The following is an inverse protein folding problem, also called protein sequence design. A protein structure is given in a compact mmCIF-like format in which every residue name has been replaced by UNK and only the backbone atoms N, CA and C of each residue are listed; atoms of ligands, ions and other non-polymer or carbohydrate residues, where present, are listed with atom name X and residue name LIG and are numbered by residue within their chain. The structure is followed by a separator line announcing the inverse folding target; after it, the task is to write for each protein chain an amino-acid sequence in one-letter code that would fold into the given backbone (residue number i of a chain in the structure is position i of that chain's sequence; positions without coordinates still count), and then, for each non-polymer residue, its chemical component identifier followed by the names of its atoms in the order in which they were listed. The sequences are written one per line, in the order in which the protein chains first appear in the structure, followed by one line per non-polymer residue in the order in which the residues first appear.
data_IF_711154555685
#
_entry.id   IF_711154555685
#
_cell.length_a   1.000
_cell.length_b   1.000
_cell.length_c   1.000
_cell.angle_alpha   90.00
_cell.angle_beta   90.00
_cell.angle_gamma   90.00
#
_symmetry.space_group_name_H-M   'P 1'
#
loop_
_entity.id
_entity.type
_entity.pdbx_description
1 polymer ?
#
# COMPACT_ATOMS: atom_id res chain seq x y z
N UNK A 1 16.55 41.98 -10.31
CA UNK A 1 15.90 40.67 -11.42
C UNK A 1 15.80 39.74 -10.20
N UNK A 2 15.04 39.19 -9.44
CA UNK A 2 14.82 37.82 -8.61
C UNK A 2 15.12 36.68 -8.90
N UNK A 3 15.90 35.89 -8.66
CA UNK A 3 16.19 34.82 -9.33
C UNK A 3 15.27 33.72 -8.67
N UNK A 4 14.21 33.42 -9.55
CA UNK A 4 13.15 31.99 -9.17
C UNK A 4 13.65 31.15 -8.93
N UNK A 5 13.72 30.83 -7.43
CA UNK A 5 14.73 29.54 -6.94
C UNK A 5 13.45 28.76 -7.04
N UNK A 6 14.05 27.49 -8.00
CA UNK A 6 13.36 26.69 -8.59
C UNK A 6 12.97 25.54 -7.58
N UNK A 7 11.89 25.54 -6.62
CA UNK A 7 11.23 24.71 -5.57
C UNK A 7 11.64 23.41 -5.65
N UNK A 8 12.22 22.51 -5.13
CA UNK A 8 12.44 21.40 -4.97
C UNK A 8 11.42 20.38 -5.04
N UNK A 9 11.29 19.39 -5.58
CA UNK A 9 10.00 18.68 -5.36
C UNK A 9 10.38 17.32 -5.03
N UNK A 10 9.25 16.54 -4.34
CA UNK A 10 9.54 15.60 -3.62
C UNK A 10 8.65 14.68 -4.61
N UNK A 11 9.83 13.68 -4.91
CA UNK A 11 9.74 12.54 -5.86
C UNK A 11 9.33 11.09 -5.57
N UNK A 12 8.55 10.16 -6.03
CA UNK A 12 8.46 9.13 -5.51
C UNK A 12 9.16 8.30 -7.26
N UNK A 13 9.95 7.38 -6.70
CA UNK A 13 10.44 6.69 -7.92
C UNK A 13 10.08 5.12 -7.47
N UNK A 14 9.28 4.43 -8.77
CA UNK A 14 8.69 3.64 -8.89
C UNK A 14 9.55 2.68 -9.66
N UNK A 15 10.05 1.61 -9.30
CA UNK A 15 10.37 0.52 -10.64
C UNK A 15 9.46 -0.16 -11.50
N UNK A 16 10.10 -0.07 -12.86
CA UNK A 16 9.34 -0.36 -13.48
C UNK A 16 8.80 -1.86 -13.64
N UNK A 17 7.74 -2.89 -13.23
CA UNK A 17 7.74 -4.08 -13.19
C UNK A 17 6.19 -4.48 -13.47
N UNK A 18 6.58 -6.10 -13.84
CA UNK A 18 5.02 -6.82 -13.19
C UNK A 18 5.66 -7.94 -12.35
N UNK A 19 5.82 -7.72 -11.46
CA UNK A 19 6.74 -9.15 -10.40
C UNK A 19 5.87 -8.44 -9.39
N UNK A 20 4.69 -9.47 -8.76
CA UNK A 20 3.99 -9.40 -7.80
C UNK A 20 4.22 -8.05 -6.18
N UNK A 21 5.66 -8.32 -6.00
CA UNK A 21 5.98 -7.53 -4.85
C UNK A 21 6.78 -6.54 -5.20
N UNK A 22 6.68 -6.03 -6.17
CA UNK A 22 6.99 -4.77 -7.14
C UNK A 22 5.65 -3.96 -7.41
N UNK A 23 4.33 -4.40 -7.94
CA UNK A 23 3.18 -3.83 -7.91
C UNK A 23 2.44 -4.18 -6.76
N UNK A 24 3.01 -4.86 -5.59
CA UNK A 24 2.36 -3.97 -4.52
C UNK A 24 2.90 -3.40 -3.44
N UNK A 25 4.23 -2.90 -3.31
CA UNK A 25 4.73 -2.07 -3.27
C UNK A 25 4.44 -1.13 -3.53
N UNK A 26 4.85 -0.76 -5.44
CA UNK A 26 4.03 0.19 -5.69
C UNK A 26 2.67 0.82 -5.91
N UNK A 27 1.70 -0.02 -5.45
CA UNK A 27 0.43 0.28 -5.07
C UNK A 27 0.44 1.03 -3.43
N UNK A 28 1.10 0.58 -2.59
CA UNK A 28 1.03 1.06 -1.14
C UNK A 28 1.70 2.40 -0.97
N UNK A 29 2.72 2.54 -2.01
CA UNK A 29 3.22 4.24 -1.89
C UNK A 29 2.30 5.18 -2.20
N UNK A 30 1.52 4.50 -3.74
CA UNK A 30 0.50 5.18 -5.17
C UNK A 30 -0.55 5.90 -3.84
N UNK A 31 -1.20 4.64 -3.50
CA UNK A 31 -2.45 4.74 -2.10
C UNK A 31 -1.97 5.63 -0.95
N UNK A 32 -0.75 5.99 -0.24
CA UNK A 32 -0.37 6.48 0.66
C UNK A 32 -0.43 7.99 0.08
N UNK A 33 0.23 8.31 -1.20
CA UNK A 33 0.55 9.71 -1.85
C UNK A 33 -1.17 10.21 -2.04
N UNK A 34 -2.09 9.68 -2.20
CA UNK A 34 -3.79 10.24 -2.57
C UNK A 34 -3.90 10.46 -1.16
N UNK A 35 -3.97 9.31 -0.51
CA UNK A 35 -4.70 9.74 1.12
C UNK A 35 -3.83 11.02 1.61
N UNK A 36 -2.56 11.09 1.24
CA UNK A 36 -1.83 12.20 2.42
C UNK A 36 -2.06 13.63 1.53
N UNK A 37 -3.06 13.43 0.37
CA UNK A 37 -2.80 14.82 -0.40
C UNK A 37 -1.70 15.73 -0.93
N UNK A 38 -0.71 14.69 -0.98
CA UNK A 38 0.98 15.32 -0.95
C UNK A 38 0.96 15.75 -2.16
N UNK A 39 1.58 16.77 -3.29
CA UNK A 39 1.72 16.89 -4.53
C UNK A 39 3.54 15.97 -4.78
N UNK A 40 3.23 14.88 -5.14
CA UNK A 40 4.51 13.97 -5.49
C UNK A 40 4.74 13.91 -6.81
N UNK A 41 5.81 14.19 -7.58
CA UNK A 41 6.26 13.70 -8.41
C UNK A 41 6.79 12.40 -8.70
N UNK A 42 5.63 11.61 -9.54
CA UNK A 42 6.47 10.37 -10.29
C UNK A 42 7.27 10.02 -11.17
N UNK A 43 8.52 9.49 -11.07
CA UNK A 43 9.78 8.88 -11.86
C UNK A 43 9.63 7.51 -11.72
N UNK A 44 9.99 7.16 -13.29
CA UNK A 44 10.67 5.70 -13.28
C UNK A 44 12.28 5.30 -13.03
N UNK A 45 13.02 6.39 -12.53
CA UNK A 45 14.31 5.98 -12.62
C UNK A 45 15.32 7.57 -12.13
N UNK A 46 16.16 7.30 -11.08
CA UNK A 46 17.25 7.72 -10.47
C UNK A 46 18.13 6.88 -9.87
N UNK A 47 17.67 5.60 -9.28
CA UNK A 47 17.86 4.76 -7.98
C UNK A 47 18.84 3.70 -8.83
N UNK A 48 19.13 2.84 -9.97
CA UNK A 48 19.15 1.85 -10.78
C UNK A 48 20.03 0.71 -9.46
N UNK A 49 21.12 1.04 -8.87
CA UNK A 49 21.76 1.16 -7.62
C UNK A 49 20.85 0.39 -6.50
N UNK A 50 19.82 0.99 -5.90
CA UNK A 50 18.59 0.26 -5.13
C UNK A 50 18.26 -0.39 -5.50
N UNK A 51 18.32 -1.46 -4.49
CA UNK A 51 17.00 -2.68 -4.81
C UNK A 51 16.12 -2.84 -4.24
N UNK A 52 15.60 -1.74 -3.58
CA UNK A 52 14.09 -1.43 -3.61
C UNK A 52 13.17 -1.11 -4.55
N UNK A 53 12.26 -1.38 -4.63
CA UNK A 53 10.75 -1.14 -5.68
C UNK A 53 10.65 0.22 -5.88
N UNK A 54 10.60 0.75 -4.33
CA UNK A 54 9.78 2.25 -4.07
C UNK A 54 10.66 3.01 -3.52
N UNK A 55 10.94 4.30 -4.33
CA UNK A 55 11.90 5.13 -3.02
C UNK A 55 11.62 6.71 -2.87
N UNK A 56 11.24 7.24 -1.72
CA UNK A 56 10.77 8.55 -1.91
C UNK A 56 11.93 9.68 -1.60
N UNK A 57 11.87 10.57 -2.40
CA UNK A 57 13.12 11.55 -2.34
C UNK A 57 12.57 12.98 -2.26
N UNK A 58 13.08 13.27 -0.30
CA UNK A 58 12.43 14.48 -0.24
C UNK A 58 13.84 15.61 -0.07
N UNK A 59 14.21 16.20 -1.04
CA UNK A 59 15.33 16.77 -1.52
C UNK A 59 15.41 18.49 -0.65
N UNK A 60 13.94 18.70 -0.41
CA UNK A 60 14.06 19.52 0.96
C UNK A 60 14.64 19.44 1.70
N UNK A 61 14.62 18.46 2.59
CA UNK A 61 14.94 17.48 3.55
C UNK A 61 16.50 17.28 4.12
N UNK A 62 16.63 16.99 2.75
CA UNK A 62 17.58 15.64 2.46
C UNK A 62 18.10 14.07 2.91
N UNK A 63 16.31 13.74 2.60
CA UNK A 63 16.50 12.70 3.28
C UNK A 63 16.09 11.84 1.86
N UNK A 64 15.87 10.51 2.05
CA UNK A 64 15.74 9.12 0.84
C UNK A 64 15.23 8.61 2.17
N UNK A 65 13.71 7.61 1.60
CA UNK A 65 13.27 7.25 2.43
C UNK A 65 13.05 5.95 1.56
N UNK A 66 13.70 4.59 1.66
CA UNK A 66 13.77 3.56 1.18
C UNK A 66 12.96 2.34 2.10
N UNK A 67 12.50 1.26 1.89
CA UNK A 67 11.13 0.24 2.54
C UNK A 67 9.80 1.19 2.21
N UNK A 68 8.70 0.36 1.64
CA UNK A 68 7.49 0.63 1.63
C UNK A 68 6.24 1.19 3.08
N UNK A 69 6.81 0.64 3.74
CA UNK A 69 5.96 0.70 5.22
C UNK A 69 6.20 1.76 5.58
N UNK A 70 7.97 2.38 5.58
CA UNK A 70 8.37 3.51 6.29
C UNK A 70 7.91 4.70 5.45
N UNK A 71 7.54 4.56 3.61
CA UNK A 71 7.17 5.69 2.81
C UNK A 71 5.96 5.92 3.01
N UNK A 72 4.72 4.75 3.75
CA UNK A 72 3.66 4.83 4.09
C UNK A 72 3.45 6.02 5.19
N UNK A 73 4.12 5.05 6.19
CA UNK A 73 3.80 5.74 7.46
C UNK A 73 4.18 7.35 7.40
N UNK A 74 5.72 7.79 6.70
CA UNK A 74 6.33 9.43 6.46
C UNK A 74 4.80 10.09 5.37
N UNK A 75 4.36 9.65 4.49
CA UNK A 75 3.53 10.01 3.77
C UNK A 75 2.05 10.27 4.39
N UNK A 76 1.55 9.60 5.49
CA UNK A 76 0.78 9.40 6.55
C UNK A 76 1.01 9.94 8.02
N UNK A 77 2.05 10.87 8.13
CA UNK A 77 2.59 11.08 9.66
C UNK A 77 1.16 12.10 10.44
N UNK A 78 0.79 13.00 9.71
CA UNK A 78 -0.14 13.68 10.31
C UNK A 78 -1.98 12.92 10.43
N UNK A 79 -2.20 11.59 10.10
CA UNK A 79 -2.73 10.51 10.86
C UNK A 79 -2.16 9.86 12.05
N UNK A 80 -0.90 9.40 11.76
CA UNK A 80 -0.25 8.91 12.83
C UNK A 80 -0.45 9.58 14.25
N UNK A 81 0.11 10.85 14.25
CA UNK A 81 0.25 12.04 15.04
C UNK A 81 -1.10 12.16 16.02
N UNK A 82 -2.16 11.86 15.65
CA UNK A 82 -3.29 11.81 15.82
C UNK A 82 -3.76 10.98 17.09
N UNK A 83 -3.10 9.32 17.23
CA UNK A 83 -3.29 8.29 17.43
C UNK A 83 -2.76 8.24 19.11
N UNK A 84 -3.62 7.75 19.42
CA UNK A 84 -3.37 7.10 20.55
C UNK A 84 -2.41 5.90 21.15
N UNK A 85 -1.46 5.48 21.77
CA UNK A 85 -0.60 4.07 21.45
C UNK A 85 -1.15 3.04 21.63
N UNK A 86 -2.55 2.90 21.77
CA UNK A 86 -3.08 1.23 21.94
C UNK A 86 -3.94 1.27 20.03
N UNK A 87 -4.31 2.63 19.15
CA UNK A 87 -4.60 2.52 17.78
C UNK A 87 -3.36 3.14 17.10
N UNK A 88 -2.23 3.05 17.48
CA UNK A 88 -1.06 3.09 16.72
C UNK A 88 -0.29 1.81 17.05
N UNK A 89 -0.04 0.91 17.97
CA UNK A 89 -0.19 -0.52 18.12
C UNK A 89 -0.74 -1.24 17.31
N UNK A 90 -1.95 -1.08 17.18
CA UNK A 90 -3.07 -1.74 16.00
C UNK A 90 -2.33 -1.57 14.62
N UNK A 91 -2.21 -0.14 14.41
CA UNK A 91 -2.14 0.07 13.24
C UNK A 91 -0.42 -0.50 12.72
N UNK A 92 0.45 -0.79 13.44
CA UNK A 92 1.56 -1.33 13.60
C UNK A 92 1.83 -3.04 13.85
N UNK A 93 0.54 -3.26 14.33
CA UNK A 93 0.54 -4.99 13.70
C UNK A 93 -0.08 -5.52 12.92
N UNK A 94 -1.18 -4.54 11.98
CA UNK A 94 -1.28 -4.80 10.81
C UNK A 94 -0.38 -4.82 9.51
N UNK A 95 0.25 -3.84 9.78
CA UNK A 95 1.64 -3.08 8.91
C UNK A 95 2.87 -4.60 9.19
N UNK A 96 3.10 -5.08 10.32
CA UNK A 96 3.95 -6.03 10.56
C UNK A 96 3.25 -7.36 10.08
N UNK A 97 1.94 -7.33 10.01
CA UNK A 97 1.27 -8.91 9.52
C UNK A 97 1.19 -9.00 8.07
N UNK A 98 0.73 -7.84 7.48
CA UNK A 98 1.20 -7.99 6.29
C UNK A 98 2.52 -8.05 5.49
N UNK A 99 3.57 -7.67 5.88
CA UNK A 99 4.60 -7.72 5.46
C UNK A 99 5.30 -9.19 5.90
N UNK A 100 5.39 -9.66 7.35
CA UNK A 100 5.96 -10.98 7.01
C UNK A 100 4.90 -12.00 7.55
N UNK A 101 3.61 -12.15 6.96
CA UNK A 101 2.79 -12.69 6.84
C UNK A 101 1.76 -12.91 5.69
N UNK A 102 1.46 -11.86 5.33
CA UNK A 102 0.20 -11.70 4.25
C UNK A 102 0.75 -11.97 2.65
N UNK A 103 1.99 -10.80 2.47
CA UNK A 103 2.14 -10.52 1.34
C UNK A 103 3.21 -12.23 0.80
N UNK A 104 3.84 -13.04 2.16
CA UNK A 104 4.58 -13.78 2.01
C UNK A 104 3.75 -15.22 1.49
N UNK A 105 2.91 -15.34 2.27
CA UNK A 105 1.80 -16.52 2.02
C UNK A 105 0.62 -16.05 0.48
N UNK A 106 -0.03 -14.97 0.44
CA UNK A 106 -0.70 -14.42 -1.10
C UNK A 106 0.37 -14.33 -2.33
N UNK A 107 2.04 -14.48 -1.82
CA UNK A 107 3.27 -14.95 -3.16
C UNK A 107 2.89 -15.75 -4.57
N UNK A 108 2.81 -15.43 -5.37
CA UNK A 108 2.28 -16.74 -6.56
C UNK A 108 2.58 -18.14 -6.26
N UNK A 109 4.03 -17.59 -5.79
CA UNK A 109 5.32 -19.11 -5.62
C UNK A 109 5.16 -19.74 -4.17
N UNK A 110 4.20 -19.11 -3.31
CA UNK A 110 3.85 -19.31 -2.15
C UNK A 110 2.79 -20.59 -2.30
N UNK A 111 3.42 -22.11 -1.68
CA UNK A 111 2.50 -23.22 -0.92
C UNK A 111 1.63 -23.43 -0.09
N UNK A 112 1.72 -22.36 1.00
CA UNK A 112 1.18 -22.26 1.65
C UNK A 112 -0.58 -21.77 1.67
N UNK A 113 -1.29 -22.50 2.49
CA UNK A 113 -2.92 -22.17 2.08
C UNK A 113 -3.47 -20.82 2.59
N UNK A 114 -3.68 -19.75 1.90
CA UNK A 114 -4.00 -18.68 2.74
C UNK A 114 -5.17 -17.93 3.35
N UNK A 115 -6.20 -19.40 3.26
CA UNK A 115 -7.47 -19.95 4.19
C UNK A 115 -7.12 -19.07 5.73
N UNK A 116 -6.25 -19.71 6.36
CA UNK A 116 -5.57 -19.35 7.63
C UNK A 116 -5.59 -17.02 8.19
N UNK A 117 -4.83 -17.23 6.98
CA UNK A 117 -4.31 -15.54 6.56
C UNK A 117 -5.89 -14.51 6.28
N UNK A 118 -7.11 -15.05 5.12
CA UNK A 118 -8.38 -14.73 4.73
C UNK A 118 -9.16 -15.19 6.37
N UNK A 119 -9.12 -16.16 7.46
CA UNK A 119 -10.14 -16.06 8.52
C UNK A 119 -9.65 -14.97 9.19
N UNK A 120 -8.67 -14.51 9.60
CA UNK A 120 -7.80 -13.64 10.21
C UNK A 120 -8.31 -12.16 9.99
N UNK A 121 -8.15 -12.20 8.46
CA UNK A 121 -8.82 -11.06 7.91
C UNK A 121 -10.65 -10.49 8.21
N UNK A 122 -11.02 -11.79 7.70
CA UNK A 122 -12.88 -11.90 7.40
C UNK A 122 -13.26 -11.56 8.58
N UNK A 123 -12.37 -12.05 9.70
CA UNK A 123 -12.70 -12.22 11.19
C UNK A 123 -12.95 -10.89 11.94
N UNK A 124 -11.73 -9.79 11.36
CA UNK A 124 -11.16 -8.16 11.69
C UNK A 124 -12.24 -7.64 11.39
N UNK A 125 -12.91 -7.48 10.08
CA UNK A 125 -14.00 -6.85 9.18
C UNK A 125 -15.00 -7.09 10.17
N UNK A 126 -15.43 -8.39 10.45
CA UNK A 126 -16.65 -8.81 10.97
C UNK A 126 -17.28 -8.39 12.53
N UNK A 127 -15.94 -8.32 13.15
CA UNK A 127 -15.78 -7.92 14.87
C UNK A 127 -16.46 -6.86 15.21
N UNK A 128 -16.08 -5.16 14.09
CA UNK A 128 -16.35 -4.07 14.44
C UNK A 128 -14.70 -4.04 14.91
N UNK A 129 -14.46 -4.40 14.65
CA UNK A 129 -12.78 -4.38 15.59
C UNK A 129 -12.04 -3.61 14.89
N UNK A 130 -12.04 -2.18 15.66
CA UNK A 130 -11.75 -0.64 15.01
C UNK A 130 -10.47 -0.99 14.33
N UNK A 131 -9.92 -1.72 13.62
CA UNK A 131 -8.32 -1.67 13.01
C UNK A 131 -8.65 -1.72 11.63
N UNK A 132 -9.24 -2.15 10.84
CA UNK A 132 -9.62 -2.28 9.15
C UNK A 132 -10.70 -1.72 8.96
N UNK A 133 -10.90 -0.89 7.79
CA UNK A 133 -12.32 -0.56 7.46
C UNK A 133 -12.65 1.07 8.36
N UNK A 134 -11.97 1.73 9.16
CA UNK A 134 -12.38 2.90 9.89
C UNK A 134 -11.23 4.32 9.73
N UNK A 135 -11.97 5.16 10.02
CA UNK A 135 -11.47 6.40 9.47
C UNK A 135 -9.88 6.13 10.23
N UNK A 136 -9.50 5.60 11.41
CA UNK A 136 -8.36 5.86 11.59
C UNK A 136 -7.21 4.26 11.07
N UNK A 137 -7.89 3.72 10.20
CA UNK A 137 -6.90 2.68 9.67
C UNK A 137 -6.49 2.87 8.96
N UNK A 138 -6.00 3.86 7.64
CA UNK A 138 -5.19 4.51 6.79
C UNK A 138 -4.49 3.78 6.17
N UNK A 139 -3.25 3.67 7.21
CA UNK A 139 -2.10 3.02 7.19
C UNK A 139 -2.07 1.23 6.76
N UNK A 140 -3.25 0.72 7.79
CA UNK A 140 -3.41 -0.82 7.73
C UNK A 140 -4.32 -1.36 6.47
N UNK A 141 -5.11 -0.36 6.12
CA UNK A 141 -5.68 -0.24 5.28
C UNK A 141 -5.05 -0.58 3.60
N UNK A 142 -4.15 0.59 3.79
CA UNK A 142 -3.33 0.21 2.70
C UNK A 142 -2.71 -0.79 2.53
N UNK A 143 -1.90 -1.26 3.83
CA UNK A 143 -0.74 -2.40 3.78
C UNK A 143 -1.68 -3.62 3.61
N UNK A 144 -2.80 -3.77 4.28
CA UNK A 144 -3.37 -5.19 4.08
C UNK A 144 -4.27 -5.32 2.51
N UNK A 145 -4.53 -4.26 1.90
CA UNK A 145 -5.44 -3.78 0.54
C UNK A 145 -4.29 -4.32 -0.59
N UNK A 146 -3.50 -3.64 -0.41
CA UNK A 146 -2.84 -3.79 -1.55
C UNK A 146 -2.02 -5.20 -1.76
N UNK A 147 -1.84 -6.09 -1.11
CA UNK A 147 -1.36 -7.08 -0.79
C UNK A 147 -2.49 -8.34 -0.74
N UNK A 148 -3.67 -8.33 -0.22
CA UNK A 148 -5.11 -8.65 -1.25
C UNK A 148 -5.50 -8.83 -2.24
N UNK A 149 -5.19 -7.76 -2.71
CA UNK A 149 -5.73 -6.60 -4.41
C UNK A 149 -4.69 -7.34 -5.29
N UNK A 150 -3.43 -7.22 -5.08
CA UNK A 150 -2.92 -7.99 -5.92
C UNK A 150 -2.47 -9.29 -5.96
N UNK A 151 -1.66 -9.54 -4.74
CA UNK A 151 -1.88 -10.89 -4.38
C UNK A 151 -3.01 -12.34 -4.58
N UNK A 152 -4.09 -12.07 -4.46
CA UNK A 152 -4.81 -13.00 -4.31
C UNK A 152 -5.41 -12.97 -6.22
N UNK A 153 -5.32 -11.80 -7.35
CA UNK A 153 -5.52 -11.83 -8.38
C UNK A 153 -4.16 -12.75 -9.02
N UNK A 154 -2.43 -12.78 -8.19
CA UNK A 154 -1.72 -13.36 -9.18
C UNK A 154 -2.15 -15.24 -8.33
N UNK A 155 -2.46 -15.47 -6.88
CA UNK A 155 -2.71 -16.19 -6.90
C UNK A 155 -4.14 -17.46 -7.32
N UNK A 156 -4.84 -16.62 -8.37
CA UNK A 156 -6.46 -16.94 -8.73
C UNK A 156 -6.93 -17.88 -7.60
N UNK A 157 -6.50 -16.75 -6.20
CA UNK A 157 -7.39 -17.67 -5.30
C UNK A 157 -8.73 -16.85 -5.65
N UNK A 158 -9.69 -18.06 -5.08
CA UNK A 158 -11.47 -17.90 -4.68
C UNK A 158 -11.67 -17.52 -3.03
N UNK A 159 -12.57 -15.61 -3.29
CA UNK A 159 -12.26 -15.56 -2.46
C UNK A 159 -14.16 -15.71 -2.06
N UNK A 160 -14.73 -16.11 -2.41
CA UNK A 160 -16.45 -16.38 -2.53
C UNK A 160 -16.58 -16.88 -0.93
N UNK A 161 -15.56 -17.42 0.17
CA UNK A 161 -15.84 -17.99 1.13
C UNK A 161 -15.70 -16.55 1.80
N UNK A 162 -15.32 -15.26 1.97
CA UNK A 162 -14.79 -14.56 3.01
C UNK A 162 -15.43 -12.98 2.22
N UNK A 163 -17.10 -13.30 2.61
CA UNK A 163 -17.85 -12.28 1.64
C UNK A 163 -17.16 -10.37 1.99
N UNK A 164 -16.45 -10.56 3.67
CA UNK A 164 -16.66 -9.75 4.19
C UNK A 164 -15.26 -8.94 3.72
N UNK A 165 -14.25 -9.65 3.28
CA UNK A 165 -13.09 -9.35 2.07
C UNK A 165 -13.53 -8.49 0.85
N UNK A 166 -14.68 -9.43 0.22
CA UNK A 166 -15.19 -9.09 -0.90
C UNK A 166 -15.20 -7.75 -0.85
N UNK A 167 -16.75 -7.48 0.05
CA UNK A 167 -17.20 -6.30 -0.01
C UNK A 167 -16.26 -5.59 0.40
N UNK A 168 -15.18 -5.57 1.15
CA UNK A 168 -14.71 -4.49 1.41
C UNK A 168 -13.23 -4.10 0.56
N UNK A 169 -12.96 -5.13 -0.50
CA UNK A 169 -12.21 -4.77 -1.24
C UNK A 169 -12.96 -4.01 -2.49
N UNK A 170 -14.05 -4.01 -2.56
CA UNK A 170 -15.07 -3.47 -3.47
C UNK A 170 -15.31 -2.14 -3.38
N UNK A 171 -15.52 -2.01 -2.14
CA UNK A 171 -15.50 -0.88 -1.62
C UNK A 171 -14.39 0.15 -1.70
N UNK A 172 -13.00 -0.45 -1.49
CA UNK A 172 -12.18 0.40 -1.65
C UNK A 172 -11.41 0.52 -3.01
N UNK A 173 -12.15 -0.50 -3.64
CA UNK A 173 -11.49 -0.41 -5.39
C UNK A 173 -13.13 1.25 -5.95
N UNK A 174 -13.99 0.98 -5.41
CA UNK A 174 -14.47 2.57 -5.45
C UNK A 174 -14.34 3.43 -5.33
N UNK A 175 -13.82 3.64 -4.12
CA UNK A 175 -13.08 5.03 -3.80
C UNK A 175 -11.93 5.25 -4.46
N UNK A 176 -11.16 4.14 -5.33
CA UNK A 176 -9.87 4.43 -5.67
C UNK A 176 -9.87 4.31 -6.93
N UNK A 177 -10.83 4.15 -7.42
CA UNK A 177 -11.00 3.98 -9.10
C UNK A 177 -10.42 4.79 -10.12
N UNK A 178 -9.59 5.93 -9.89
CA UNK A 178 -8.60 6.94 -10.37
C UNK A 178 -7.31 6.37 -10.82
N UNK A 179 -7.15 5.65 -9.41
CA UNK A 179 -5.47 5.10 -8.96
C UNK A 179 -5.60 3.65 -9.77
N UNK A 180 -6.74 2.91 -9.63
CA UNK A 180 -6.82 1.53 -10.26
C UNK A 180 -6.56 2.11 -12.12
N UNK A 181 -7.76 3.02 -12.17
CA UNK A 181 -7.41 2.82 -14.18
C UNK A 181 -6.30 3.14 -14.46
N UNK A 182 -5.23 4.29 -13.70
CA UNK A 182 -3.97 4.74 -14.25
C UNK A 182 -3.09 3.67 -13.94
N UNK A 183 -3.06 2.90 -12.86
CA UNK A 183 -2.01 1.86 -12.47
C UNK A 183 -2.34 0.74 -13.74
N UNK A 184 -3.55 0.41 -13.79
CA UNK A 184 -3.53 -0.42 -14.79
C UNK A 184 -3.71 -0.37 -16.68
N UNK A 185 -3.94 1.11 -17.25
CA UNK A 185 -2.92 1.17 -17.75
C UNK A 185 -2.12 1.21 -18.29
N UNK A 186 -0.74 1.47 -17.29
CA UNK A 186 0.41 1.88 -17.04
C UNK A 186 1.21 0.11 -17.07
N UNK A 187 0.48 -0.92 -16.16
CA UNK A 187 1.03 -1.69 -15.66
C UNK A 187 -0.01 -3.16 -16.08
N UNK A 188 -0.52 -3.29 -17.33
CA UNK A 188 -1.37 -4.44 -17.96
C UNK A 188 -2.99 -4.80 -17.14
N UNK A 189 -3.67 -5.30 -17.26
CA UNK A 189 -4.38 -5.64 -16.62
C UNK A 189 -4.87 -6.32 -15.58
N UNK A 190 -4.99 -6.23 -13.91
CA UNK A 190 -5.09 -6.69 -12.92
C UNK A 190 -6.66 -7.51 -13.27
N UNK A 191 -6.65 -8.10 -13.63
CA UNK A 191 -8.55 -9.01 -13.87
C UNK A 191 -8.73 -9.25 -12.13
N UNK A 192 -9.91 -8.89 -11.42
CA UNK A 192 -10.53 -9.74 -10.54
C UNK A 192 -12.08 -9.61 -11.78
#
# INVERSE_FOLDING_TARGET
MSKQVKKVQTTLYLKPSLKQLELEDSLKALLAIQASGIDVKQASTKYEHFAENVILDLPENNLVIFETSAIVKYLLKDKINGLDAKDLAAVNSWVEYDKFILSKILSKDSTENPDAALEKIENALKSNNKQLGKVSSEISDIAVFSSLFVGLSYKKYDISKYPSINEWLNNKLQNQADIYSSATKKWGRVCI
#
